data_IF_769948682562
#
_entry.id   IF_769948682562
#
_cell.length_a   1.000
_cell.length_b   1.000
_cell.length_c   1.000
_cell.angle_alpha   90.00
_cell.angle_beta   90.00
_cell.angle_gamma   90.00
#
_symmetry.space_group_name_H-M   'P 1'
#
loop_
_entity.id
_entity.type
_entity.pdbx_description
1 polymer ?
#
# COMPACT_ATOMS: atom_id res chain seq x y z
N UNK A 1 7.87 -55.31 42.59
CA UNK A 1 7.78 -55.18 41.28
C UNK A 1 7.58 -53.47 41.13
N UNK A 2 8.79 -53.13 40.56
CA UNK A 2 8.87 -51.78 40.07
C UNK A 2 8.39 -51.17 39.22
N UNK A 3 7.32 -50.46 38.95
CA UNK A 3 6.91 -49.74 37.46
C UNK A 3 7.70 -48.83 37.00
N UNK A 4 8.37 -49.45 35.94
CA UNK A 4 9.12 -48.13 35.38
C UNK A 4 8.17 -47.00 34.61
N UNK A 5 8.13 -45.61 34.95
CA UNK A 5 7.20 -44.60 34.51
C UNK A 5 8.27 -44.28 33.64
N UNK A 6 7.81 -44.19 31.96
CA UNK A 6 8.33 -43.36 31.04
C UNK A 6 7.91 -41.83 30.52
N UNK A 7 8.87 -41.24 30.83
CA UNK A 7 8.66 -39.82 29.94
C UNK A 7 8.59 -39.68 28.80
N UNK A 8 7.31 -39.21 28.11
CA UNK A 8 7.65 -38.92 26.79
C UNK A 8 7.56 -37.74 26.48
N UNK A 9 9.08 -36.97 26.16
CA UNK A 9 9.12 -35.87 25.96
C UNK A 9 8.51 -35.34 24.55
N UNK A 10 7.75 -35.18 24.54
CA UNK A 10 7.06 -34.48 23.24
C UNK A 10 8.17 -33.20 22.64
N UNK A 11 8.59 -33.56 21.51
CA UNK A 11 9.14 -32.71 20.84
C UNK A 11 8.56 -31.52 19.86
N UNK A 12 7.63 -30.58 19.85
CA UNK A 12 7.29 -29.48 19.08
C UNK A 12 7.67 -29.40 18.40
N UNK A 13 7.96 -30.10 16.69
CA UNK A 13 8.86 -29.50 15.49
C UNK A 13 7.72 -27.84 15.28
N UNK A 14 8.79 -27.00 15.18
CA UNK A 14 8.04 -25.82 14.80
C UNK A 14 7.67 -25.76 13.52
N UNK A 15 7.04 -26.22 12.85
CA UNK A 15 6.82 -25.51 11.26
C UNK A 15 7.60 -24.40 10.80
N UNK A 16 8.64 -24.31 9.90
CA UNK A 16 8.90 -22.26 9.94
C UNK A 16 7.85 -23.12 8.27
N UNK A 17 7.12 -22.75 7.97
CA UNK A 17 6.52 -21.89 6.21
C UNK A 17 7.41 -21.06 5.92
N UNK A 18 7.83 -21.66 4.64
CA UNK A 18 8.91 -20.63 3.57
C UNK A 18 7.90 -19.27 3.83
N UNK A 19 8.63 -18.19 4.19
CA UNK A 19 7.82 -16.94 3.77
C UNK A 19 8.25 -16.40 2.40
N UNK A 20 7.74 -17.05 1.48
CA UNK A 20 7.79 -16.65 0.27
C UNK A 20 7.49 -15.32 -0.03
N UNK A 21 8.41 -14.35 -0.50
CA UNK A 21 8.10 -12.72 -0.15
C UNK A 21 7.34 -12.32 -1.45
N UNK A 22 5.82 -11.82 -1.36
CA UNK A 22 5.09 -11.58 -2.05
C UNK A 22 5.51 -11.01 -3.47
N UNK A 23 5.01 -11.44 -4.65
CA UNK A 23 5.37 -10.41 -5.61
C UNK A 23 5.26 -8.94 -5.16
N UNK A 24 5.77 -7.96 -5.38
CA UNK A 24 5.51 -6.42 -5.51
C UNK A 24 4.66 -6.27 -6.43
N UNK A 25 3.97 -5.40 -5.70
CA UNK A 25 2.46 -5.37 -6.26
C UNK A 25 1.51 -6.23 -6.34
N UNK A 26 1.49 -7.16 -6.07
CA UNK A 26 0.21 -8.18 -6.57
C UNK A 26 -0.17 -8.49 -4.81
N UNK A 27 -1.27 -8.60 -4.91
CA UNK A 27 -2.65 -8.96 -3.75
C UNK A 27 -2.02 -9.35 -2.99
N UNK A 28 -1.23 -9.73 -2.32
CA UNK A 28 -0.71 -10.76 -1.35
C UNK A 28 0.59 -9.25 -0.40
N UNK A 29 1.00 -8.87 -1.69
CA UNK A 29 1.64 -7.37 -1.23
C UNK A 29 0.12 -6.57 -0.84
N UNK A 30 -0.32 -5.89 -1.41
CA UNK A 30 -1.21 -5.65 -1.15
C UNK A 30 -2.21 -5.14 0.08
N UNK A 31 -2.53 -6.85 0.56
CA UNK A 31 -2.49 -6.87 1.92
C UNK A 31 -1.50 -6.57 3.00
N UNK A 32 -0.58 -6.78 2.87
CA UNK A 32 0.72 -6.10 3.41
C UNK A 32 0.99 -4.99 3.40
N UNK A 33 0.56 -4.11 2.40
CA UNK A 33 0.54 -2.66 2.00
C UNK A 33 -0.33 -2.06 2.98
N UNK A 34 -1.60 -2.38 3.21
CA UNK A 34 -2.94 -2.31 4.32
C UNK A 34 -2.46 -2.06 5.10
N UNK A 35 -2.05 -3.44 6.01
CA UNK A 35 -1.83 -3.38 7.18
C UNK A 35 -0.36 -2.49 7.50
N UNK A 36 0.68 -2.13 6.98
CA UNK A 36 1.23 -1.25 6.78
C UNK A 36 1.28 0.09 6.85
N UNK A 37 0.08 0.05 6.18
CA UNK A 37 -0.94 1.79 6.40
C UNK A 37 -1.57 1.92 7.66
N UNK A 38 -2.37 0.66 8.14
CA UNK A 38 -2.78 1.33 8.96
C UNK A 38 -2.00 1.21 10.57
N UNK A 39 -0.37 1.02 10.17
CA UNK A 39 0.51 0.71 11.41
C UNK A 39 1.50 2.50 11.13
N UNK A 40 1.34 2.93 10.49
CA UNK A 40 1.73 4.64 9.92
C UNK A 40 0.75 5.68 10.68
N UNK A 41 1.00 6.01 11.81
CA UNK A 41 0.33 7.27 11.81
C UNK A 41 0.14 8.55 11.53
N UNK A 42 1.09 8.49 10.09
CA UNK A 42 1.52 9.78 9.04
C UNK A 42 0.24 9.69 8.35
N UNK A 43 -0.08 8.68 8.03
CA UNK A 43 -0.93 8.32 7.17
C UNK A 43 -2.42 8.28 7.72
N UNK A 44 -2.37 7.41 9.03
CA UNK A 44 -3.92 7.42 9.35
C UNK A 44 -4.28 8.68 9.94
N UNK A 45 -3.45 9.56 10.77
CA UNK A 45 -3.63 10.42 11.10
C UNK A 45 -3.79 11.86 10.45
N UNK A 46 -2.77 11.59 9.49
CA UNK A 46 -2.16 13.15 8.46
C UNK A 46 -3.13 12.85 7.55
N UNK A 47 -3.99 11.92 6.94
CA UNK A 47 -5.09 12.11 6.01
C UNK A 47 -6.56 12.33 6.19
N UNK A 48 -6.14 11.88 7.95
CA UNK A 48 -7.97 12.74 8.72
C UNK A 48 -7.84 14.09 8.48
N UNK A 49 -6.46 14.53 9.08
CA UNK A 49 -6.25 16.03 9.33
C UNK A 49 -4.70 16.70 8.64
N UNK A 50 -4.04 16.92 7.52
CA UNK A 50 -3.63 17.86 7.13
C UNK A 50 -3.70 18.98 7.05
N UNK A 51 -3.43 20.19 8.24
CA UNK A 51 -3.86 21.67 8.15
C UNK A 51 -4.86 21.87 7.65
N UNK A 52 -6.05 21.48 8.73
CA UNK A 52 -7.33 21.77 8.35
C UNK A 52 -8.16 21.36 7.13
N UNK A 53 -7.18 20.26 6.00
CA UNK A 53 -7.83 19.70 5.25
C UNK A 53 -8.28 18.32 5.42
N UNK A 54 -8.94 17.55 5.12
CA UNK A 54 -9.14 16.22 5.76
C UNK A 54 -9.79 15.07 4.33
N UNK A 55 -8.26 14.81 3.71
CA UNK A 55 -8.59 13.70 2.31
C UNK A 55 -9.51 12.93 2.66
N UNK A 56 -9.32 12.21 3.81
CA UNK A 56 -10.36 10.73 4.03
C UNK A 56 -11.84 11.70 3.62
N UNK A 57 -12.51 12.61 4.02
CA UNK A 57 -13.72 13.03 4.29
C UNK A 57 -14.29 13.74 2.90
N UNK A 58 -12.76 13.36 2.07
CA UNK A 58 -13.27 13.76 0.56
C UNK A 58 -13.60 12.64 -0.39
N UNK A 59 -14.97 11.40 0.01
CA UNK A 59 -14.90 10.56 -0.57
C UNK A 59 -16.14 10.38 -1.70
N UNK A 60 -16.77 11.76 -1.89
CA UNK A 60 -18.56 11.68 -2.70
C UNK A 60 -19.40 11.10 -1.93
N UNK A 61 -19.46 11.19 -0.07
CA UNK A 61 -20.08 10.15 0.02
C UNK A 61 -20.39 9.00 0.40
N UNK A 62 -19.24 8.13 -0.18
CA UNK A 62 -19.16 6.72 -0.49
C UNK A 62 -19.14 5.78 0.40
N UNK A 63 -18.26 6.67 1.37
CA UNK A 63 -17.69 5.94 2.75
C UNK A 63 -16.65 5.51 2.36
N UNK A 64 -15.46 5.62 1.25
CA UNK A 64 -14.50 5.10 0.88
C UNK A 64 -13.84 5.67 -0.02
N UNK A 65 -12.14 5.71 0.14
CA UNK A 65 -11.40 6.10 -1.07
C UNK A 65 -10.48 5.16 -1.90
N UNK A 66 -10.22 5.19 -2.88
CA UNK A 66 -9.88 4.02 -3.82
C UNK A 66 -8.56 4.06 -4.00
N UNK A 67 -7.24 3.42 -3.73
CA UNK A 67 -6.01 3.96 -4.25
C UNK A 67 -5.64 2.52 -4.83
N UNK A 68 -5.41 2.53 -6.28
CA UNK A 68 -5.07 1.64 -7.53
C UNK A 68 -3.57 1.75 -7.78
N UNK A 69 -2.81 0.65 -7.65
CA UNK A 69 -1.33 0.99 -7.91
C UNK A 69 -0.95 -0.09 -8.85
N UNK A 70 0.12 -0.07 -10.16
CA UNK A 70 0.11 -1.19 -10.46
C UNK A 70 1.85 -0.67 -11.05
N UNK A 71 2.60 -1.42 -11.58
CA UNK A 71 4.18 -1.58 -11.97
C UNK A 71 3.86 -1.34 -13.54
N UNK A 72 4.74 0.02 -14.12
CA UNK A 72 4.05 0.60 -15.53
C UNK A 72 4.71 -0.80 -16.49
N UNK A 73 5.38 -1.62 -16.61
CA UNK A 73 5.94 -3.05 -17.19
C UNK A 73 5.01 -3.70 -17.10
N UNK A 74 4.37 -4.34 -15.86
CA UNK A 74 3.21 -5.51 -16.00
C UNK A 74 1.90 -4.78 -16.46
N UNK A 75 1.64 -3.08 -16.92
CA UNK A 75 0.14 -2.97 -17.48
C UNK A 75 -0.77 -3.05 -16.26
N UNK A 76 -1.64 -2.11 -17.25
CA UNK A 76 -3.12 -1.67 -15.64
C UNK A 76 -3.99 -2.81 -15.06
N UNK A 77 -3.66 -3.98 -16.58
CA UNK A 77 -4.35 -5.22 -16.02
C UNK A 77 -4.11 -5.72 -14.47
N UNK A 78 -2.78 -5.48 -13.94
CA UNK A 78 -2.09 -5.92 -12.70
C UNK A 78 -2.29 -5.20 -11.55
N UNK A 79 -3.21 -4.20 -11.54
CA UNK A 79 -3.38 -3.48 -11.41
C UNK A 79 -3.99 -3.89 -9.43
N UNK A 80 -3.53 -3.64 -8.38
CA UNK A 80 -4.02 -4.07 -6.74
C UNK A 80 -4.25 -2.59 -6.27
N UNK A 81 -5.24 -2.87 -5.13
CA UNK A 81 -5.88 -1.74 -4.57
C UNK A 81 -6.35 -1.63 -3.04
N UNK A 82 -5.63 -0.79 -2.67
CA UNK A 82 -6.78 -0.06 -1.15
C UNK A 82 -7.58 0.31 -0.79
N UNK A 83 -8.67 0.17 0.02
CA UNK A 83 -9.57 0.84 0.22
C UNK A 83 -9.34 1.55 1.11
N UNK A 84 -9.70 3.01 1.30
CA UNK A 84 -9.35 3.63 2.51
C UNK A 84 -10.62 3.80 2.83
N UNK A 85 -10.99 3.69 4.31
CA UNK A 85 -12.08 3.91 5.01
C UNK A 85 -12.40 5.04 6.28
N UNK A 86 -12.95 6.14 6.66
CA UNK A 86 -13.32 6.59 7.49
C UNK A 86 -13.20 5.97 9.03
N UNK A 87 -12.45 5.62 10.03
CA UNK A 87 -12.66 4.94 11.16
C UNK A 87 -12.99 5.80 12.51
N UNK A 88 -13.60 6.00 12.93
CA UNK A 88 -13.38 7.26 14.11
C UNK A 88 -12.95 8.05 13.49
N UNK A 89 -11.65 8.68 14.31
CA UNK A 89 -10.64 9.88 13.15
C UNK A 89 -9.24 9.23 12.20
N UNK A 90 -9.74 8.43 11.74
CA UNK A 90 -8.62 7.89 11.31
C UNK A 90 -9.16 7.09 9.76
N UNK A 91 -7.92 7.47 8.84
CA UNK A 91 -8.09 7.10 7.47
C UNK A 91 -7.50 5.63 7.38
N UNK A 92 -8.53 4.37 7.67
CA UNK A 92 -7.76 3.17 7.95
C UNK A 92 -8.14 2.25 6.69
N UNK A 93 -7.03 1.77 6.17
CA UNK A 93 -6.89 0.93 5.19
C UNK A 93 -8.24 -0.65 5.80
N UNK A 94 -8.94 -0.38 5.05
CA UNK A 94 -9.80 -1.64 5.10
C UNK A 94 -9.78 -2.87 4.20
N UNK A 95 -9.40 -2.80 3.49
CA UNK A 95 -9.17 -3.91 1.79
C UNK A 95 -8.00 -3.42 1.55
N UNK A 96 -6.72 -4.67 1.45
CA UNK A 96 -5.73 -4.65 0.28
C UNK A 96 -5.44 -5.99 -0.64
N UNK A 97 -5.74 -6.07 -1.90
CA UNK A 97 -5.98 -6.98 -3.19
C UNK A 97 -6.28 -6.69 -4.38
N UNK A 98 -6.44 -7.46 -4.95
CA UNK A 98 -6.93 -7.00 -6.57
C UNK A 98 -8.57 -6.08 -6.32
N UNK A 99 -8.81 -5.45 -7.61
CA UNK A 99 -9.67 -4.29 -7.49
C UNK A 99 -10.98 -5.40 -6.69
N UNK A 100 -11.59 -5.01 -5.94
CA UNK A 100 -12.79 -5.73 -5.41
C UNK A 100 -14.51 -5.42 -6.23
N UNK A 101 -14.52 -4.97 -7.49
CA UNK A 101 -15.37 -4.59 -8.43
C UNK A 101 -16.35 -2.70 -8.06
N UNK A 102 -15.57 -2.35 -6.81
CA UNK A 102 -16.01 -0.68 -7.08
C UNK A 102 -15.77 0.00 -7.92
N UNK A 103 -16.29 0.70 -8.51
CA UNK A 103 -15.90 1.41 -9.16
C UNK A 103 -15.09 2.66 -8.97
N UNK A 104 -14.07 3.08 -9.97
CA UNK A 104 -12.80 4.01 -9.21
C UNK A 104 -13.22 5.32 -9.96
N UNK A 105 -13.13 6.52 -9.23
CA UNK A 105 -13.78 7.96 -9.73
C UNK A 105 -12.73 8.51 -9.74
N UNK A 106 -12.09 9.12 -10.73
CA UNK A 106 -11.05 9.85 -10.37
C UNK A 106 -10.88 11.05 -10.37
N UNK A 107 -11.82 11.70 -9.95
CA UNK A 107 -12.37 13.24 -9.25
C UNK A 107 -12.23 12.88 -7.52
N UNK A 108 -11.92 11.77 -7.12
CA UNK A 108 -11.47 11.40 -5.64
C UNK A 108 -10.85 10.54 -5.73
N UNK A 109 -10.71 9.76 -6.27
CA UNK A 109 -10.11 8.17 -6.24
C UNK A 109 -8.34 8.61 -6.57
N UNK A 110 -7.27 7.78 -6.46
CA UNK A 110 -5.80 7.65 -6.93
C UNK A 110 -5.50 6.38 -7.46
N UNK A 111 -5.30 6.41 -8.74
CA UNK A 111 -4.84 5.78 -9.88
C UNK A 111 -3.33 5.93 -9.80
N UNK A 112 -2.28 5.23 -9.70
CA UNK A 112 -0.75 5.69 -9.87
C UNK A 112 -0.06 4.49 -10.41
N UNK A 113 0.97 4.62 -11.54
CA UNK A 113 2.02 3.76 -11.94
C UNK A 113 3.05 4.35 -11.96
N UNK A 114 4.46 3.57 -12.01
CA UNK A 114 5.58 3.83 -12.33
C UNK A 114 6.50 2.50 -12.33
N UNK A 115 7.89 3.09 -13.45
CA UNK A 115 8.88 1.94 -13.36
C UNK A 115 9.15 1.21 -12.21
N UNK A 116 9.72 -0.24 -12.20
CA UNK A 116 10.24 -0.68 -10.71
C UNK A 116 11.36 0.22 -10.16
N UNK A 117 12.49 0.99 -11.13
CA UNK A 117 13.28 1.88 -9.99
C UNK A 117 12.69 3.09 -9.98
N UNK A 118 11.46 3.58 -10.41
CA UNK A 118 10.96 4.93 -9.71
C UNK A 118 10.26 4.34 -8.77
N UNK A 119 9.38 3.03 -8.30
CA UNK A 119 8.82 2.66 -7.13
C UNK A 119 9.83 2.45 -6.56
N UNK A 120 11.25 1.86 -6.38
CA UNK A 120 12.45 1.82 -5.58
C UNK A 120 12.67 3.31 -5.26
N UNK A 121 12.70 4.58 -5.88
CA UNK A 121 13.11 5.14 -5.63
C UNK A 121 12.46 5.91 -4.29
N UNK A 122 11.14 6.17 -5.01
CA UNK A 122 9.45 7.05 -4.15
C UNK A 122 10.09 6.01 -3.05
N UNK A 123 9.93 4.47 -2.69
CA UNK A 123 10.26 3.99 -1.50
C UNK A 123 11.40 4.52 -0.56
N UNK A 124 12.41 4.48 -1.18
CA UNK A 124 13.26 5.41 -0.22
C UNK A 124 13.32 6.60 0.53
N UNK A 125 12.14 7.60 -0.09
CA UNK A 125 11.66 8.57 0.22
C UNK A 125 13.20 9.94 0.05
N UNK A 126 14.49 9.61 -0.36
CA UNK A 126 15.66 10.16 -0.66
C UNK A 126 15.02 11.52 -1.35
N UNK A 127 15.84 12.64 -1.22
CA UNK A 127 16.21 13.79 -1.75
C UNK A 127 15.69 13.36 -3.51
N UNK A 128 15.05 13.73 -4.39
CA UNK A 128 14.46 13.87 -5.65
C UNK A 128 14.04 12.62 -5.59
N UNK A 129 13.59 11.88 -4.92
CA UNK A 129 12.74 10.57 -4.66
C UNK A 129 12.20 10.28 -4.19
N UNK A 130 11.29 11.34 -3.06
CA UNK A 130 10.41 11.84 -2.31
C UNK A 130 8.91 12.04 -3.45
N UNK A 131 7.81 11.94 -3.24
CA UNK A 131 6.84 12.10 -3.58
C UNK A 131 6.15 13.92 -4.31
N UNK A 132 7.40 14.95 -4.06
CA UNK A 132 6.94 16.06 -4.89
C UNK A 132 7.97 15.78 -5.93
N UNK A 133 9.46 15.42 -5.67
CA UNK A 133 10.21 14.78 -6.80
C UNK A 133 9.63 13.99 -7.96
N UNK A 134 8.91 13.04 -7.33
CA UNK A 134 8.19 12.01 -8.38
C UNK A 134 6.88 12.49 -9.23
N UNK A 135 6.55 13.49 -8.30
CA UNK A 135 5.48 13.84 -9.31
C UNK A 135 5.64 15.34 -10.25
N UNK A 136 6.69 15.81 -9.76
CA UNK A 136 7.10 16.89 -10.41
C UNK A 136 8.28 16.52 -11.82
N UNK A 137 8.54 15.36 -11.68
CA UNK A 137 9.59 14.80 -12.49
C UNK A 137 8.87 14.08 -13.77
N UNK A 138 7.72 13.21 -13.07
CA UNK A 138 6.33 12.38 -13.90
C UNK A 138 7.02 11.19 -13.94
N UNK A 139 8.04 10.90 -13.28
CA UNK A 139 8.12 9.37 -12.61
C UNK A 139 6.98 8.57 -12.07
N UNK A 140 6.44 8.90 -11.23
CA UNK A 140 5.22 8.66 -10.66
C UNK A 140 3.86 9.38 -11.66
N UNK A 141 3.41 8.36 -12.22
CA UNK A 141 1.87 8.80 -13.56
C UNK A 141 0.89 8.58 -12.34
N UNK A 142 0.46 9.71 -12.22
CA UNK A 142 -0.76 9.91 -11.45
C UNK A 142 -2.21 10.40 -11.78
N UNK A 143 -3.22 9.50 -11.61
CA UNK A 143 -4.46 10.22 -12.46
C UNK A 143 -5.78 10.32 -10.81
N UNK A 144 -5.88 11.47 -10.79
CA UNK A 144 -6.55 11.94 -9.57
C UNK A 144 -7.20 13.03 -8.78
N UNK A 145 -7.14 13.61 -8.46
CA UNK A 145 -7.25 14.99 -7.71
C UNK A 145 -5.72 15.62 -7.54
N UNK A 146 -5.05 15.99 -8.32
CA UNK A 146 -3.66 16.18 -8.10
C UNK A 146 -3.26 17.52 -7.03
N UNK A 147 -4.36 18.65 -6.89
CA UNK A 147 -4.11 19.58 -5.80
C UNK A 147 -4.94 19.15 -4.48
N UNK A 148 -5.72 17.92 -4.57
CA UNK A 148 -5.63 17.39 -3.01
C UNK A 148 -4.39 16.61 -2.56
N UNK A 149 -3.91 16.05 -3.74
CA UNK A 149 -2.71 15.49 -3.00
C UNK A 149 -1.62 16.27 -2.75
N UNK A 150 -1.41 17.43 -3.27
CA UNK A 150 -0.35 17.99 -2.76
C UNK A 150 -0.71 18.78 -1.25
N UNK A 151 -2.04 18.55 -0.87
CA UNK A 151 -2.50 19.86 0.42
C UNK A 151 -2.32 18.27 1.05
N UNK A 152 -2.08 17.52 0.70
CA UNK A 152 -1.44 16.29 1.87
C UNK A 152 -0.31 15.78 1.52
N UNK A 153 0.88 16.46 1.27
CA UNK A 153 1.80 16.15 0.72
C UNK A 153 2.52 15.35 1.40
N UNK A 154 2.78 15.53 2.80
CA UNK A 154 3.67 14.72 3.85
C UNK A 154 3.33 13.30 3.95
N UNK A 155 1.52 12.86 4.44
CA UNK A 155 1.16 11.55 4.06
C UNK A 155 1.11 11.09 2.84
N UNK A 156 0.91 11.84 1.71
CA UNK A 156 1.23 11.16 0.88
C UNK A 156 2.14 10.44 -0.03
N UNK A 157 3.85 11.27 0.38
CA UNK A 157 5.36 10.67 0.70
C UNK A 157 5.50 9.77 2.09
N UNK A 158 4.62 9.32 2.87
CA UNK A 158 4.20 7.79 3.49
C UNK A 158 3.80 6.90 2.98
N UNK A 159 2.78 7.12 1.92
CA UNK A 159 1.86 6.20 1.34
C UNK A 159 3.46 5.91 0.36
N UNK A 160 3.45 6.87 -0.43
CA UNK A 160 5.10 5.81 -1.45
C UNK A 160 5.88 5.58 -0.87
N UNK A 161 6.44 5.82 0.27
CA UNK A 161 7.57 5.03 1.11
C UNK A 161 6.79 3.55 1.71
N UNK A 162 6.01 3.01 1.51
CA UNK A 162 5.36 1.81 1.45
C UNK A 162 5.89 0.59 0.61
N UNK A 163 5.92 1.42 -0.66
CA UNK A 163 6.49 0.76 -1.91
C UNK A 163 8.25 0.23 -1.53
N UNK A 164 8.70 1.16 -0.76
CA UNK A 164 10.10 0.24 -0.45
C UNK A 164 10.38 -0.24 1.35
N UNK A 165 8.74 0.19 2.06
CA UNK A 165 9.06 -0.47 3.63
C UNK A 165 8.44 -2.34 3.37
N UNK A 166 7.43 -2.27 2.38
CA UNK A 166 6.89 -3.27 2.55
C UNK A 166 7.70 -4.44 1.22
N UNK A 167 7.65 -5.57 1.68
CA UNK A 167 8.82 -6.70 0.70
C UNK A 167 8.03 -7.37 -0.24
N UNK A 168 8.88 -7.27 -1.22
CA UNK A 168 8.03 -7.69 -2.38
C UNK A 168 9.30 -7.74 -3.32
N UNK A 169 9.51 -9.41 -4.20
CA UNK A 169 10.53 -9.70 -5.46
C UNK A 169 9.22 -8.94 -6.61
N UNK A 170 10.25 -8.58 -7.85
CA UNK A 170 10.27 -8.00 -8.85
C UNK A 170 10.78 -8.54 -10.23
N UNK A 171 9.63 -9.72 -10.04
CA UNK A 171 9.88 -10.07 -10.93
C UNK A 171 9.35 -9.75 -13.18
N UNK A 172 10.27 -10.35 -13.59
CA UNK A 172 9.82 -9.43 -15.00
C UNK A 172 8.44 -9.77 -14.83
N UNK A 173 7.68 -8.96 -15.50
CA UNK A 173 6.68 -8.45 -16.12
C UNK A 173 6.59 -9.58 -17.32
N UNK A 174 5.72 -10.67 -17.75
CA UNK A 174 5.18 -10.92 -18.97
C UNK A 174 4.61 -10.27 -19.28
N UNK A 175 5.22 -9.49 -20.60
CA UNK A 175 4.32 -9.02 -21.38
C UNK A 175 2.71 -9.90 -21.44
N UNK A 176 1.38 -8.98 -21.66
CA UNK A 176 0.36 -10.09 -21.96
C UNK A 176 -0.17 -9.30 -23.43
#
# INVERSE_FOLDING_TARGET
MLKQITLASCLTLLLTAPVHAAEFMDAAWAKQACAAWNADSNLTSGLMDADGYSWIKNDNKRGYKLVQMYRTACGESTKVQLNITLEGDKATCSYGGAPDGKAMDASYDYLMHATDADWICMGEGKFGCGAMGAMSTGKLKFTGPKIEAMKVMGPFEHFLQLTGKVAGTKTECKAK
#
